data_IF_289467275050
#
_entry.id   IF_289467275050
#
_cell.length_a   1.000
_cell.length_b   1.000
_cell.length_c   1.000
_cell.angle_alpha   90.00
_cell.angle_beta   90.00
_cell.angle_gamma   90.00
#
_symmetry.space_group_name_H-M   'P 1'
#
loop_
_entity.id
_entity.type
_entity.pdbx_description
1 polymer ?
#
# COMPACT_ATOMS: atom_id res chain seq x y z
N UNK A 1 24.93 1.59 -32.41
CA UNK A 1 24.98 0.19 -31.30
C UNK A 1 25.46 0.34 -30.20
N UNK A 2 24.60 0.22 -29.20
CA UNK A 2 24.42 0.33 -28.23
C UNK A 2 23.76 -0.70 -27.47
N UNK A 3 24.39 -2.16 -27.18
CA UNK A 3 23.77 -2.92 -26.57
C UNK A 3 24.62 -3.40 -25.11
N UNK A 4 23.73 -3.00 -23.87
CA UNK A 4 24.46 -3.39 -22.88
C UNK A 4 23.10 -4.16 -22.07
N UNK A 5 23.60 -5.51 -21.92
CA UNK A 5 22.58 -6.23 -20.87
C UNK A 5 22.16 -5.83 -19.68
N UNK A 6 20.71 -5.83 -19.49
CA UNK A 6 20.39 -6.89 -18.21
C UNK A 6 18.97 -7.38 -18.24
N UNK A 7 18.72 -8.49 -17.69
CA UNK A 7 17.74 -8.95 -17.70
C UNK A 7 17.22 -8.32 -16.14
N UNK A 8 15.82 -7.82 -16.27
CA UNK A 8 15.27 -7.16 -15.30
C UNK A 8 13.54 -7.83 -15.44
N UNK A 9 13.18 -9.16 -14.78
CA UNK A 9 11.70 -9.70 -15.05
C UNK A 9 11.20 -8.94 -14.84
N UNK A 10 10.12 -9.13 -15.38
CA UNK A 10 8.68 -8.23 -15.62
C UNK A 10 8.16 -8.51 -13.94
N UNK A 11 8.69 -7.38 -13.35
CA UNK A 11 8.34 -7.60 -11.96
C UNK A 11 6.85 -6.22 -11.63
N UNK A 12 6.22 -6.34 -12.98
CA UNK A 12 5.38 -4.94 -13.61
C UNK A 12 3.43 -5.45 -13.25
N UNK A 13 3.65 -6.57 -12.11
CA UNK A 13 2.36 -6.56 -11.82
C UNK A 13 2.11 -6.00 -9.76
N UNK A 14 2.87 -6.31 -9.34
CA UNK A 14 2.71 -5.52 -7.78
C UNK A 14 3.41 -4.16 -7.68
N UNK A 15 4.56 -3.84 -7.96
CA UNK A 15 4.93 -2.75 -7.95
C UNK A 15 4.69 -1.47 -8.44
N UNK A 16 4.00 -2.04 -9.81
CA UNK A 16 3.19 -0.36 -10.21
C UNK A 16 1.87 -0.69 -9.37
N UNK A 17 1.04 -1.54 -8.83
CA UNK A 17 0.34 -1.08 -8.09
C UNK A 17 0.76 -0.59 -6.86
N UNK A 18 1.59 -0.72 -6.32
CA UNK A 18 2.23 -0.57 -4.93
C UNK A 18 2.30 1.34 -5.33
N UNK A 19 3.48 1.77 -6.64
CA UNK A 19 3.50 3.15 -7.08
C UNK A 19 2.33 3.88 -7.08
N UNK A 20 1.25 3.22 -7.97
CA UNK A 20 -0.07 4.16 -8.51
C UNK A 20 -0.85 4.69 -6.73
N UNK A 21 -0.52 3.30 -5.99
CA UNK A 21 -1.31 3.58 -4.83
C UNK A 21 -0.49 4.64 -3.64
N UNK A 22 0.59 4.73 -3.90
CA UNK A 22 1.40 6.01 -3.27
C UNK A 22 1.41 7.40 -3.81
N UNK A 23 1.07 7.20 -5.34
CA UNK A 23 0.74 8.68 -5.73
C UNK A 23 -0.66 9.20 -5.41
N UNK A 24 -1.82 8.18 -5.10
CA UNK A 24 -2.95 8.59 -5.18
C UNK A 24 -2.96 8.87 -3.78
N UNK A 25 -2.58 7.91 -2.55
CA UNK A 25 -2.21 8.54 -0.82
C UNK A 25 -1.50 9.95 -0.79
N UNK A 26 -0.48 10.19 -1.59
CA UNK A 26 0.45 11.13 -1.45
C UNK A 26 -0.29 12.59 -1.97
N UNK A 27 -1.51 12.76 -3.07
CA UNK A 27 -2.05 13.82 -3.57
C UNK A 27 -2.99 14.31 -3.14
N UNK A 28 -4.02 12.88 -2.10
CA UNK A 28 -4.87 13.30 -1.05
C UNK A 28 -4.17 13.52 0.09
N UNK A 29 -3.35 13.07 0.62
CA UNK A 29 -2.64 13.70 1.73
C UNK A 29 -2.07 15.54 1.71
N UNK A 30 -1.50 15.36 0.31
CA UNK A 30 -1.25 16.78 -0.07
C UNK A 30 -2.34 17.90 -0.23
N UNK A 31 -3.82 17.47 -0.61
CA UNK A 31 -4.94 17.93 -0.79
C UNK A 31 -5.92 18.54 0.39
N UNK A 32 -5.85 17.27 1.08
CA UNK A 32 -6.72 17.10 2.28
C UNK A 32 -6.34 17.10 3.85
N UNK A 33 -4.71 16.56 3.62
CA UNK A 33 -4.41 16.47 4.63
C UNK A 33 -4.44 15.25 5.71
N UNK A 34 -4.03 14.87 6.71
CA UNK A 34 -5.01 13.83 7.78
C UNK A 34 -6.00 13.88 7.69
N UNK A 35 -6.63 13.89 6.67
CA UNK A 35 -8.40 14.08 6.87
C UNK A 35 -9.01 12.85 6.72
N UNK A 36 -10.43 12.66 7.40
CA UNK A 36 -11.41 11.79 6.79
C UNK A 36 -11.29 11.32 5.18
N UNK A 37 -11.50 12.21 4.86
CA UNK A 37 -11.27 12.29 2.82
C UNK A 37 -9.83 10.82 3.15
N UNK A 38 -9.07 11.57 3.31
CA UNK A 38 -7.60 10.53 3.44
C UNK A 38 -7.62 8.96 3.68
N UNK A 39 -8.27 8.63 4.47
CA UNK A 39 -9.03 7.54 5.04
C UNK A 39 -9.88 6.53 4.29
N UNK A 40 -10.82 7.66 3.64
CA UNK A 40 -11.46 7.43 2.81
C UNK A 40 -11.24 6.20 1.42
N UNK A 41 -9.83 7.15 0.70
CA UNK A 41 -9.14 6.61 -0.31
C UNK A 41 -8.37 5.69 0.24
N UNK A 42 -7.37 5.75 1.40
CA UNK A 42 -7.01 4.71 1.88
C UNK A 42 -7.87 3.07 2.23
N UNK A 43 -9.13 3.42 2.75
CA UNK A 43 -9.81 2.32 2.72
C UNK A 43 -10.38 1.42 0.77
N UNK A 44 -10.80 2.83 0.35
CA UNK A 44 -11.12 2.18 -1.22
C UNK A 44 -9.86 1.58 -2.16
N UNK A 45 -8.57 2.45 -1.79
CA UNK A 45 -7.21 1.55 -2.78
C UNK A 45 -7.01 0.06 -1.77
N UNK A 46 -7.44 -0.13 -0.94
CA UNK A 46 -7.55 -1.50 0.23
C UNK A 46 -8.42 -2.51 -0.51
N UNK A 47 -9.70 -2.08 -0.69
CA UNK A 47 -10.50 -3.00 -1.29
C UNK A 47 -10.62 -3.28 -2.62
N UNK A 48 -9.76 -2.35 -3.49
CA UNK A 48 -9.28 -2.77 -5.03
C UNK A 48 -8.18 -3.47 -4.72
N UNK A 49 -7.40 -3.66 -3.68
CA UNK A 49 -6.23 -4.47 -3.89
C UNK A 49 -6.42 -6.26 -3.51
N UNK A 50 -7.70 -6.08 -1.99
CA UNK A 50 -8.42 -6.77 -2.21
C UNK A 50 -9.14 -7.72 -2.19
N UNK A 51 -9.91 -8.52 -3.08
CA UNK A 51 -10.93 -9.36 -3.46
C UNK A 51 -10.34 -10.33 -2.27
N UNK A 52 -11.49 -10.20 -1.13
CA UNK A 52 -11.41 -11.11 0.30
C UNK A 52 -10.81 -12.51 -0.07
N UNK A 53 -10.39 -12.50 0.78
CA UNK A 53 -9.37 -13.91 1.96
C UNK A 53 -7.94 -13.90 1.63
N UNK A 54 -7.43 -13.63 3.11
CA UNK A 54 -6.17 -13.80 3.78
C UNK A 54 -5.26 -13.13 3.36
N UNK A 55 -5.31 -12.33 1.96
CA UNK A 55 -3.83 -10.96 1.74
C UNK A 55 -4.88 -9.72 2.56
N UNK A 56 -5.45 -9.80 3.10
CA UNK A 56 -5.93 -7.83 3.53
C UNK A 56 -4.98 -7.72 4.52
N UNK A 57 -4.37 -8.63 5.42
CA UNK A 57 -3.72 -8.21 6.09
C UNK A 57 -2.03 -8.03 6.01
N UNK A 58 -1.51 -8.60 4.95
CA UNK A 58 -0.01 -8.58 3.99
C UNK A 58 -0.28 -7.05 2.97
N UNK A 59 -1.17 -6.85 2.55
CA UNK A 59 -1.59 -5.59 1.95
C UNK A 59 -2.13 -4.45 2.94
N UNK A 60 -2.18 -4.60 4.06
CA UNK A 60 -2.72 -3.22 5.11
C UNK A 60 -1.60 -3.19 5.51
N UNK A 61 -0.70 -4.59 6.34
CA UNK A 61 0.74 -4.01 6.69
C UNK A 61 1.75 -3.51 5.47
N UNK A 62 2.07 -3.64 4.36
CA UNK A 62 2.09 -2.66 3.09
C UNK A 62 2.03 -1.20 3.11
N UNK A 63 0.72 -0.99 3.18
CA UNK A 63 0.16 0.12 3.14
C UNK A 63 0.13 0.82 4.12
N UNK A 64 0.57 0.16 5.26
CA UNK A 64 0.92 1.09 6.85
C UNK A 64 2.08 1.05 6.35
N UNK A 65 3.58 0.71 6.05
CA UNK A 65 4.51 1.21 5.72
C UNK A 65 4.64 2.39 4.39
N UNK A 66 3.93 1.89 3.97
CA UNK A 66 4.04 2.93 2.83
C UNK A 66 3.77 4.51 2.95
N UNK A 67 2.75 4.74 3.99
CA UNK A 67 2.12 5.87 4.87
C UNK A 67 3.07 6.32 5.69
N UNK A 68 4.16 5.17 6.54
CA UNK A 68 4.47 5.79 7.30
C UNK A 68 6.16 6.13 6.63
N UNK A 69 6.85 5.49 5.16
CA UNK A 69 7.36 5.93 4.52
C UNK A 69 7.45 7.41 4.12
N UNK A 70 5.71 7.89 3.87
CA UNK A 70 5.94 9.48 3.46
C UNK A 70 5.66 10.13 4.40
N UNK A 71 5.58 9.96 5.75
CA UNK A 71 5.42 10.54 6.60
C UNK A 71 4.59 10.88 7.09
N UNK A 72 3.28 10.54 6.67
CA UNK A 72 1.95 11.15 6.90
C UNK A 72 1.54 10.33 7.91
N UNK A 73 1.86 9.15 8.89
CA UNK A 73 1.94 8.48 10.04
C UNK A 73 3.44 8.53 10.75
N UNK A 74 4.10 8.55 12.06
CA UNK A 74 4.73 8.76 12.71
C UNK A 74 5.37 7.30 13.07
N UNK A 75 4.66 5.72 12.73
CA UNK A 75 4.40 4.82 13.09
C UNK A 75 3.38 4.14 12.72
N UNK A 76 4.10 3.03 11.53
CA UNK A 76 2.73 1.80 11.39
C UNK A 76 2.45 1.10 12.40
N UNK A 77 1.37 1.01 12.64
CA UNK A 77 0.72 -0.37 13.50
C UNK A 77 0.43 -1.32 12.36
N UNK A 78 1.50 -2.34 12.59
CA UNK A 78 1.43 -3.68 11.87
C UNK A 78 0.12 -4.66 12.17
N UNK A 79 -0.57 -4.89 11.83
CA UNK A 79 -1.65 -6.21 12.18
C UNK A 79 -0.92 -7.25 12.19
N UNK A 80 -0.44 -8.37 12.90
CA UNK A 80 -0.22 -9.67 13.09
C UNK A 80 -0.83 -10.49 12.07
N UNK A 81 -0.35 -11.62 11.38
CA UNK A 81 -0.98 -12.28 10.31
C UNK A 81 -1.97 -13.29 10.99
N UNK A 82 -1.99 -13.29 12.45
CA UNK A 82 -3.09 -14.26 13.39
C UNK A 82 -3.17 -13.68 14.81
N UNK A 83 -4.91 -13.94 14.45
CA UNK A 83 -5.58 -12.56 15.39
C UNK A 83 -6.98 -14.07 15.34
N UNK A 84 -6.58 -14.70 14.17
CA UNK A 84 -7.61 -15.74 14.86
C UNK A 84 -6.87 -16.95 15.50
N UNK A 85 -7.14 -16.81 16.86
CA UNK A 85 -6.62 -17.78 17.55
C UNK A 85 -8.49 -18.21 18.24
N UNK A 86 -8.78 -19.62 18.53
CA UNK A 86 -9.45 -19.70 18.59
C UNK A 86 -10.37 -19.58 19.96
N UNK A 87 -11.38 -18.76 20.42
CA UNK A 87 -11.94 -19.02 21.52
C UNK A 87 -12.86 -19.96 21.74
#
# INVERSE_FOLDING_TARGET
MQNKSNGGRMEYGMHGLAERVRRELEASYHKHGCGPAFWDTYQQVLDRLVPQGTERTEVTNEMALIIEQLGIVRRAQLVPPHANGPR
#
